data_IF_411761247034
#
_entry.id   IF_411761247034
#
_cell.length_a   1.000
_cell.length_b   1.000
_cell.length_c   1.000
_cell.angle_alpha   90.00
_cell.angle_beta   90.00
_cell.angle_gamma   90.00
#
_symmetry.space_group_name_H-M   'P 1'
#
loop_
_entity.id
_entity.type
_entity.pdbx_description
1 polymer ?
#
# COMPACT_ATOMS: atom_id res chain seq x y z
N UNK A 1 -15.04 17.67 -10.77
CA UNK A 1 -13.97 18.33 -9.67
C UNK A 1 -13.15 17.23 -9.70
N UNK A 2 -13.40 15.94 -8.92
CA UNK A 2 -12.60 14.82 -8.50
C UNK A 2 -11.83 14.66 -9.52
N UNK A 3 -12.06 15.03 -10.90
CA UNK A 3 -11.48 14.28 -11.76
C UNK A 3 -10.06 15.33 -12.22
N UNK A 4 -10.39 16.57 -12.07
CA UNK A 4 -9.23 17.50 -11.98
C UNK A 4 -8.16 17.26 -11.52
N UNK A 5 -8.26 16.68 -10.03
CA UNK A 5 -7.55 16.52 -8.97
C UNK A 5 -6.42 15.23 -9.43
N UNK A 6 -6.84 14.60 -10.25
CA UNK A 6 -6.27 13.15 -10.39
C UNK A 6 -5.23 13.32 -11.99
N UNK A 7 -6.11 14.51 -12.39
CA UNK A 7 -5.47 14.82 -13.51
C UNK A 7 -3.86 15.48 -13.30
N UNK A 8 -3.84 16.19 -12.27
CA UNK A 8 -3.01 16.46 -11.57
C UNK A 8 -2.00 15.76 -10.79
N UNK A 9 -2.78 14.57 -10.28
CA UNK A 9 -1.74 13.43 -9.79
C UNK A 9 -1.32 12.86 -10.99
N UNK A 10 -1.81 12.27 -11.72
CA UNK A 10 -0.94 11.71 -12.89
C UNK A 10 0.02 12.70 -13.41
N UNK A 11 -0.11 13.69 -13.43
CA UNK A 11 1.16 14.86 -14.27
C UNK A 11 2.43 14.24 -12.93
N UNK A 12 2.44 14.17 -11.47
CA UNK A 12 3.02 14.60 -10.65
C UNK A 12 4.26 13.21 -11.24
N UNK A 13 2.66 11.95 -11.28
CA UNK A 13 3.39 10.39 -11.08
C UNK A 13 4.09 10.61 -12.16
N UNK A 14 3.90 10.89 -13.61
CA UNK A 14 4.90 11.11 -14.66
C UNK A 14 6.05 11.20 -14.38
N UNK A 15 6.54 12.60 -13.33
CA UNK A 15 7.46 12.78 -13.38
C UNK A 15 8.37 11.75 -12.36
N UNK A 16 7.36 11.04 -11.51
CA UNK A 16 8.35 10.20 -10.33
C UNK A 16 8.94 9.06 -10.92
N UNK A 17 8.15 8.51 -12.05
CA UNK A 17 8.63 7.71 -12.69
C UNK A 17 9.56 6.99 -12.57
N UNK A 18 10.26 8.97 -13.61
CA UNK A 18 11.57 8.59 -13.76
C UNK A 18 12.81 7.92 -12.84
N UNK A 19 11.84 8.44 -11.63
CA UNK A 19 12.98 7.54 -10.54
C UNK A 19 13.43 6.11 -10.34
N UNK A 20 12.51 5.66 -11.41
CA UNK A 20 12.64 4.11 -11.37
C UNK A 20 13.08 3.11 -10.49
N UNK A 21 12.01 3.04 -8.98
CA UNK A 21 12.05 2.49 -8.03
C UNK A 21 10.65 1.89 -8.23
N UNK A 22 10.57 1.28 -7.14
CA UNK A 22 9.06 0.22 -7.14
C UNK A 22 8.39 1.39 -5.74
N UNK A 23 9.18 2.58 -5.33
CA UNK A 23 8.54 2.77 -4.86
C UNK A 23 8.46 4.67 -5.21
N UNK A 24 8.27 4.58 -6.26
CA UNK A 24 8.58 6.08 -7.21
C UNK A 24 7.29 6.98 -7.04
N UNK A 25 6.42 6.07 -6.93
CA UNK A 25 4.84 7.44 -6.89
C UNK A 25 4.45 6.12 -5.71
N UNK A 26 3.20 6.76 -5.39
CA UNK A 26 1.88 6.04 -4.42
C UNK A 26 1.43 5.15 -4.86
N UNK A 27 1.10 5.24 -5.83
CA UNK A 27 0.70 3.60 -6.78
C UNK A 27 1.50 2.81 -6.95
N UNK A 28 2.83 2.86 -7.13
CA UNK A 28 3.38 1.41 -7.59
C UNK A 28 4.11 1.09 -5.81
N UNK A 29 4.20 1.68 -5.29
CA UNK A 29 4.46 1.54 -3.94
C UNK A 29 2.73 1.23 -3.24
N UNK A 30 1.66 1.18 -3.43
CA UNK A 30 1.13 0.14 -2.87
C UNK A 30 0.84 -1.06 -3.55
N UNK A 31 0.89 -0.89 -4.77
CA UNK A 31 0.89 -2.30 -6.06
C UNK A 31 2.23 -3.41 -4.89
N UNK A 32 3.38 -2.48 -4.98
CA UNK A 32 4.21 -3.36 -4.17
C UNK A 32 3.46 -3.95 -2.98
N UNK A 33 2.92 -2.94 -1.93
CA UNK A 33 2.58 -3.63 -1.04
C UNK A 33 1.06 -4.82 -1.50
N UNK A 34 0.26 -4.63 -1.70
CA UNK A 34 -0.50 -5.02 -1.91
C UNK A 34 0.12 -6.74 -2.88
N UNK A 35 1.06 -6.99 -3.55
CA UNK A 35 1.60 -7.85 -4.12
C UNK A 35 2.25 -8.74 -3.14
N UNK A 36 2.83 -8.40 -1.86
CA UNK A 36 3.51 -8.56 -0.90
C UNK A 36 2.54 -9.07 0.03
N UNK A 37 1.09 -8.79 0.51
CA UNK A 37 0.10 -9.38 0.66
C UNK A 37 -0.75 -10.20 0.48
N UNK A 38 -0.88 -9.99 -0.89
CA UNK A 38 -1.16 -11.68 -1.60
C UNK A 38 -0.67 -12.72 -1.62
N UNK A 39 0.90 -12.30 -1.34
CA UNK A 39 1.94 -13.68 -1.35
C UNK A 39 1.95 -14.17 0.07
N UNK A 40 1.26 -13.00 0.87
CA UNK A 40 1.02 -13.64 2.78
C UNK A 40 2.61 -13.23 3.32
N UNK A 41 3.44 -12.89 2.69
CA UNK A 41 4.27 -12.04 3.13
C UNK A 41 4.41 -11.21 4.68
N UNK A 42 3.91 -11.26 5.46
CA UNK A 42 3.58 -9.99 5.97
C UNK A 42 5.15 -9.24 6.80
N UNK A 43 5.98 -10.04 7.04
CA UNK A 43 7.22 -9.13 7.54
C UNK A 43 7.70 -8.49 6.47
N UNK A 44 7.48 -8.82 4.93
CA UNK A 44 7.53 -8.00 4.17
C UNK A 44 6.92 -6.58 4.02
N UNK A 45 5.48 -6.83 4.43
CA UNK A 45 4.48 -5.88 4.09
C UNK A 45 4.52 -4.69 5.84
N UNK A 46 5.57 -5.41 6.89
CA UNK A 46 6.18 -4.15 7.46
C UNK A 46 7.46 -3.84 7.17
N UNK A 47 8.02 -4.29 6.31
CA UNK A 47 9.07 -3.44 5.78
C UNK A 47 9.14 -1.97 5.50
N UNK A 48 7.62 -2.55 4.08
CA UNK A 48 7.18 -1.16 3.55
C UNK A 48 6.36 0.14 3.91
N UNK A 49 6.03 -0.45 5.21
CA UNK A 49 5.47 0.79 6.06
C UNK A 49 6.12 1.88 7.00
N UNK A 50 6.01 2.86 7.29
CA UNK A 50 6.70 3.95 7.80
C UNK A 50 5.89 3.82 8.99
N UNK A 51 6.86 4.08 10.07
CA UNK A 51 6.39 4.12 11.62
C UNK A 51 6.86 5.69 12.34
N UNK A 52 6.38 5.88 13.23
CA UNK A 52 7.37 7.11 13.79
C UNK A 52 8.78 6.74 14.27
N UNK A 53 8.26 5.69 14.94
CA UNK A 53 10.02 4.95 15.32
C UNK A 53 10.50 3.83 14.95
N UNK A 54 11.36 3.54 14.23
CA UNK A 54 11.40 2.49 13.39
C UNK A 54 11.96 1.46 14.44
N UNK A 55 11.03 0.08 14.11
CA UNK A 55 11.12 -0.74 14.57
C UNK A 55 11.96 -1.62 14.73
N UNK A 56 12.56 -2.70 15.47
CA UNK A 56 13.73 -3.51 15.78
C UNK A 56 13.20 -4.88 14.90
N UNK A 57 13.96 -5.36 14.47
CA UNK A 57 13.57 -7.03 13.67
C UNK A 57 12.60 -7.63 14.60
N UNK A 58 12.51 -7.39 15.65
CA UNK A 58 11.96 -8.64 16.74
C UNK A 58 10.29 -7.75 16.57
N UNK A 59 10.61 -6.15 16.53
CA UNK A 59 8.71 -6.08 16.56
C UNK A 59 8.47 -6.19 15.29
N UNK A 60 9.21 -6.11 14.18
CA UNK A 60 8.83 -6.29 12.84
C UNK A 60 8.18 -7.42 12.81
N UNK A 61 8.67 -8.62 13.58
CA UNK A 61 7.97 -9.99 13.36
C UNK A 61 6.75 -9.98 14.21
N UNK A 62 7.32 -9.33 15.11
CA UNK A 62 5.88 -9.75 15.96
C UNK A 62 4.62 -8.90 15.65
N UNK A 63 4.74 -8.02 14.50
CA UNK A 63 3.71 -6.94 14.08
C UNK A 63 3.28 -8.25 12.80
N UNK A 64 4.51 -8.26 12.40
CA UNK A 64 3.99 -8.80 11.32
C UNK A 64 2.94 -10.57 11.69
N UNK A 65 3.02 -11.08 12.90
CA UNK A 65 2.23 -11.89 13.20
C UNK A 65 0.90 -11.22 13.79
N UNK A 66 1.03 -10.78 14.08
CA UNK A 66 -0.29 -9.82 14.73
C UNK A 66 -1.05 -9.55 13.74
N UNK A 67 -0.85 -9.11 12.40
CA UNK A 67 -1.72 -8.85 11.18
C UNK A 67 -1.92 -10.03 10.48
N UNK A 68 -1.36 -11.40 10.58
CA UNK A 68 -1.12 -12.65 10.13
C UNK A 68 -2.53 -13.33 11.08
N UNK A 69 -2.26 -13.05 12.36
CA UNK A 69 -3.43 -13.31 12.97
C UNK A 69 -4.61 -13.16 12.49
N UNK A 70 -4.81 -11.87 12.50
CA UNK A 70 -5.78 -10.86 11.96
C UNK A 70 -6.68 -10.72 10.45
N UNK A 71 -5.92 -11.55 9.43
CA UNK A 71 -6.67 -11.52 8.34
C UNK A 71 -6.34 -12.79 7.43
N UNK A 72 -5.55 -13.23 7.96
CA UNK A 72 -5.13 -14.75 6.95
C UNK A 72 -6.09 -15.52 7.33
N UNK A 73 -7.13 -15.90 8.63
CA UNK A 73 -8.13 -16.56 8.18
C UNK A 73 -9.04 -15.87 7.61
N UNK A 74 -9.33 -14.55 7.53
CA UNK A 74 -10.87 -13.96 6.94
C UNK A 74 -10.07 -13.97 5.00
N UNK A 75 -9.06 -14.23 4.46
CA UNK A 75 -8.16 -14.31 3.15
C UNK A 75 -8.69 -15.89 3.26
N UNK A 76 -8.36 -17.01 3.75
CA UNK A 76 -8.36 -17.98 3.66
C UNK A 76 -9.70 -18.37 3.07
N UNK A 77 -10.67 -17.75 4.39
CA UNK A 77 -12.08 -18.27 4.25
C UNK A 77 -12.59 -17.59 2.84
N UNK A 78 -12.12 -17.28 1.97
CA UNK A 78 -11.90 -16.32 0.66
C UNK A 78 -11.39 -16.56 -0.41
N UNK A 79 -10.88 -17.55 0.17
CA UNK A 79 -10.16 -18.57 -1.06
C UNK A 79 -8.71 -17.83 -1.49
N UNK A 80 -8.04 -16.71 -0.71
CA UNK A 80 -7.26 -15.96 -0.70
C UNK A 80 -7.26 -14.80 -2.10
N UNK A 81 -6.17 -14.08 -2.14
CA UNK A 81 -6.33 -12.92 -2.97
C UNK A 81 -5.85 -13.55 -4.46
N UNK A 82 -7.00 -13.40 -5.40
CA UNK A 82 -6.72 -13.45 -5.93
C UNK A 82 -6.49 -12.81 -7.19
N UNK A 83 -6.48 -11.26 -6.69
CA UNK A 83 -5.72 -9.90 -7.80
C UNK A 83 -6.35 -9.33 -7.08
N UNK A 84 -5.76 -7.85 -7.24
CA UNK A 84 -5.99 -6.64 -7.24
C UNK A 84 -5.94 -5.66 -8.09
N UNK A 85 -6.54 -4.62 -7.51
CA UNK A 85 -6.66 -3.41 -8.48
C UNK A 85 -5.74 -2.13 -7.58
N UNK A 86 -5.29 -1.65 -8.28
CA UNK A 86 -4.89 -0.32 -7.79
C UNK A 86 -5.33 1.26 -8.19
N UNK A 87 -5.98 1.86 -7.90
CA UNK A 87 -6.17 3.26 -8.75
C UNK A 87 -5.69 4.22 -8.39
N UNK A 88 -5.85 5.57 -9.24
CA UNK A 88 -5.10 6.64 -8.94
C UNK A 88 -5.32 7.06 -7.77
N UNK A 89 -3.80 7.51 -7.18
CA UNK A 89 -3.61 8.32 -5.78
C UNK A 89 -3.57 9.73 -5.76
N UNK A 90 -4.93 9.70 -4.44
CA UNK A 90 -4.79 11.52 -4.26
C UNK A 90 -3.93 11.49 -3.59
N UNK A 91 -2.96 12.68 -3.79
CA UNK A 91 -1.60 13.34 -3.38
C UNK A 91 -1.60 14.63 -2.92
N UNK A 92 -1.85 14.82 -1.28
CA UNK A 92 -1.97 15.63 -0.83
C UNK A 92 -1.38 17.46 -1.20
N UNK A 93 -1.66 18.29 -0.83
CA UNK A 93 -1.18 19.74 -1.47
C UNK A 93 0.53 20.07 -1.00
N UNK A 94 0.47 19.78 0.06
CA UNK A 94 2.20 19.46 0.29
C UNK A 94 2.99 18.63 -0.05
N UNK A 95 2.69 17.16 -0.97
CA UNK A 95 3.00 16.58 -1.66
C UNK A 95 3.79 15.31 -0.66
N UNK A 96 3.26 15.38 0.07
CA UNK A 96 4.45 14.48 1.35
C UNK A 96 3.19 13.05 1.96
N UNK A 97 2.06 13.51 1.14
CA UNK A 97 1.23 12.60 2.21
C UNK A 97 0.05 11.92 0.40
N UNK A 98 -0.48 10.99 0.82
CA UNK A 98 -1.03 10.56 -0.33
C UNK A 98 -2.42 9.22 0.05
N UNK A 99 -2.92 9.10 -0.56
CA UNK A 99 -4.35 8.10 -0.41
C UNK A 99 -4.29 7.33 -1.54
N UNK A 100 -4.41 5.70 -1.93
CA UNK A 100 -4.57 4.90 -2.61
C UNK A 100 -5.53 3.90 -2.43
N UNK A 101 -6.60 4.28 -3.27
CA UNK A 101 -7.64 3.25 -3.52
C UNK A 101 -7.68 1.87 -4.28
N UNK A 102 -7.57 0.83 -3.29
CA UNK A 102 -7.53 -0.45 -4.30
C UNK A 102 -8.99 -1.48 -3.86
N UNK A 103 -8.90 -2.22 -4.76
CA UNK A 103 -9.56 -3.55 -4.56
C UNK A 103 -9.04 -4.82 -4.70
N UNK A 104 -9.46 -5.71 -3.70
CA UNK A 104 -9.05 -7.20 -3.72
C UNK A 104 -10.18 -7.92 -4.03
N UNK A 105 -9.51 -8.89 -5.23
CA UNK A 105 -10.77 -9.95 -5.23
C UNK A 105 -10.09 -10.85 -5.30
N UNK A 106 -11.19 -11.78 -4.63
CA UNK A 106 -10.78 -12.86 -3.87
C UNK A 106 -11.34 -13.73 -4.65
N UNK A 107 -10.51 -15.27 -4.17
CA UNK A 107 -10.71 -16.24 -5.43
C UNK A 107 -11.84 -16.86 -5.19
N UNK A 108 -12.81 -16.67 -4.25
CA UNK A 108 -14.54 -17.09 -4.20
C UNK A 108 -15.21 -15.90 -4.71
N UNK A 109 -14.79 -15.08 -5.10
CA UNK A 109 -15.50 -13.79 -6.30
C UNK A 109 -15.51 -12.94 -5.77
N UNK A 110 -15.65 -12.78 -4.39
CA UNK A 110 -15.99 -11.60 -3.81
C UNK A 110 -15.24 -10.26 -4.16
N UNK A 111 -15.16 -9.26 -3.67
CA UNK A 111 -14.49 -7.98 -3.96
C UNK A 111 -14.72 -6.89 -1.84
N UNK A 112 -13.11 -6.85 -2.19
CA UNK A 112 -13.01 -5.59 -0.72
C UNK A 112 -12.43 -4.25 -1.37
N UNK A 113 -13.11 -3.44 -1.19
CA UNK A 113 -12.58 -1.94 -1.87
C UNK A 113 -11.97 -1.35 -0.06
N UNK A 114 -10.74 -0.63 -0.25
CA UNK A 114 -9.86 0.03 0.99
C UNK A 114 -9.29 0.91 0.46
N UNK A 115 -8.65 1.47 0.91
CA UNK A 115 -7.25 2.68 0.63
C UNK A 115 -6.17 2.57 1.44
N UNK A 116 -5.13 2.79 0.95
CA UNK A 116 -3.82 2.97 1.96
C UNK A 116 -3.65 4.15 1.75
N UNK A 117 -3.37 4.40 3.51
CA UNK A 117 -2.43 6.27 3.35
C UNK A 117 -1.02 5.60 2.99
N UNK A 118 -0.53 7.02 2.24
CA UNK A 118 0.71 6.72 1.86
C UNK A 118 1.52 7.89 2.52
N UNK A 119 3.06 7.72 2.75
CA UNK A 119 3.94 9.25 3.07
C UNK A 119 4.97 9.08 2.36
N UNK A 120 5.50 10.15 1.95
CA UNK A 120 6.51 10.47 1.56
C UNK A 120 7.63 10.71 2.26
N UNK A 121 8.99 9.49 2.07
CA UNK A 121 9.84 9.34 2.71
C UNK A 121 11.17 9.40 2.52
N UNK A 122 11.98 10.55 2.00
CA UNK A 122 13.23 10.50 1.76
C UNK A 122 13.14 10.09 -0.18
N UNK A 123 11.76 10.28 -0.47
CA UNK A 123 11.61 10.15 -1.57
C UNK A 123 11.28 8.87 -2.06
N UNK A 124 10.98 8.48 -0.99
CA UNK A 124 10.20 7.11 -1.37
C UNK A 124 9.16 7.07 -0.92
N UNK A 125 7.83 6.18 -0.94
CA UNK A 125 6.50 6.27 -0.83
C UNK A 125 6.59 5.14 -0.04
N UNK A 126 5.62 4.94 1.17
CA UNK A 126 5.57 3.78 1.99
C UNK A 126 4.32 4.44 2.49
N UNK A 127 4.10 2.89 2.98
CA UNK A 127 2.57 2.76 3.25
C UNK A 127 2.86 3.51 5.10
N UNK A 128 1.66 4.35 5.42
CA UNK A 128 1.58 4.69 6.72
C UNK A 128 1.48 4.11 7.77
N UNK A 129 2.43 3.55 8.26
CA UNK A 129 1.98 2.39 9.22
C UNK A 129 1.45 2.35 11.03
N UNK A 130 2.35 3.31 11.41
CA UNK A 130 1.65 3.36 12.70
C UNK A 130 2.30 4.66 13.69
N UNK A 131 1.10 4.49 14.48
CA UNK A 131 1.86 6.06 15.47
C UNK A 131 3.05 5.57 16.46
#
# INVERSE_FOLDING_TARGET
>A
MKKIFRLMAIAIVAFAFAACGGNATPEKAAEKFLKTYQKGDYVGMVDQMHFSQEPTKEQKEQFAGMIEQKVASEIAKKDGIASFEVKEAEIAEDGQKAKVDYILHFGNGTDSDDKLSMVLVDGKWMVEGGK
#
